data_IF_603257776909
#
_entry.id   IF_603257776909
#
_cell.length_a   1.000
_cell.length_b   1.000
_cell.length_c   1.000
_cell.angle_alpha   90.00
_cell.angle_beta   90.00
_cell.angle_gamma   90.00
#
_symmetry.space_group_name_H-M   'P 1'
#
loop_
_entity.id
_entity.type
_entity.pdbx_description
1 polymer ?
#
# COMPACT_ATOMS: atom_id res chain seq x y z
N UNK A 1 46.40 -21.09 -17.54
CA UNK A 1 46.11 -20.74 -16.49
C UNK A 1 44.56 -20.43 -16.74
N UNK A 2 43.18 -20.49 -16.43
CA UNK A 2 41.66 -20.31 -16.81
C UNK A 2 41.78 -19.07 -16.28
N UNK A 3 41.35 -17.53 -16.58
CA UNK A 3 41.08 -16.64 -16.09
C UNK A 3 39.11 -16.51 -15.22
N UNK A 4 39.76 -17.40 -14.26
CA UNK A 4 38.44 -17.48 -13.38
C UNK A 4 37.50 -16.57 -12.34
N UNK A 5 37.89 -15.41 -13.07
CA UNK A 5 37.72 -13.63 -11.90
C UNK A 5 37.28 -12.71 -13.26
N UNK A 6 36.82 -13.13 -15.02
CA UNK A 6 36.56 -12.16 -15.67
C UNK A 6 35.01 -11.19 -15.08
N UNK A 7 35.24 -10.16 -15.03
CA UNK A 7 33.57 -9.93 -14.63
C UNK A 7 33.04 -9.11 -16.63
N UNK A 8 32.10 -9.73 -16.81
CA UNK A 8 31.50 -8.74 -17.84
C UNK A 8 31.43 -7.38 -17.87
N UNK A 9 31.73 -6.38 -18.80
CA UNK A 9 31.79 -5.09 -18.83
C UNK A 9 30.24 -5.34 -19.25
N UNK A 10 29.22 -4.94 -18.99
CA UNK A 10 28.12 -4.65 -19.83
C UNK A 10 27.12 -2.96 -19.93
N UNK A 11 26.31 -3.14 -21.05
CA UNK A 11 26.14 -1.39 -21.11
C UNK A 11 24.59 -1.92 -21.27
N UNK A 12 23.86 -1.33 -20.67
CA UNK A 12 22.01 -0.83 -20.59
C UNK A 12 22.03 0.16 -21.21
N UNK A 13 21.02 -0.41 -22.15
CA UNK A 13 20.70 0.63 -23.32
C UNK A 13 19.28 0.44 -23.52
N UNK A 14 18.49 1.75 -23.78
CA UNK A 14 17.09 1.35 -24.23
C UNK A 14 17.02 1.09 -25.62
N UNK A 15 16.07 0.35 -25.77
CA UNK A 15 16.02 -0.30 -27.18
C UNK A 15 14.23 0.32 -27.69
N UNK A 16 14.29 1.03 -28.58
CA UNK A 16 13.09 1.95 -29.18
C UNK A 16 11.90 0.64 -29.06
N UNK A 17 10.88 0.89 -28.96
CA UNK A 17 9.89 0.96 -29.35
C UNK A 17 9.18 1.28 -30.41
N UNK A 18 7.31 0.79 -30.97
CA UNK A 18 6.70 1.80 -32.08
C UNK A 18 7.00 3.14 -31.54
N UNK A 19 7.67 4.21 -32.71
CA UNK A 19 7.98 5.74 -32.62
C UNK A 19 6.42 6.61 -32.89
N UNK A 20 6.41 7.18 -31.11
CA UNK A 20 5.14 8.32 -31.00
C UNK A 20 5.69 9.50 -31.85
N UNK A 21 5.28 9.80 -32.65
CA UNK A 21 5.39 11.01 -33.25
C UNK A 21 4.52 12.26 -32.98
N UNK A 22 5.28 13.37 -32.92
CA UNK A 22 4.83 14.84 -33.06
C UNK A 22 5.64 15.53 -33.50
N UNK A 23 5.47 16.46 -34.11
CA UNK A 23 6.46 17.35 -34.80
C UNK A 23 5.90 19.18 -33.82
N UNK A 24 5.55 18.90 -32.41
CA UNK A 24 5.71 19.58 -31.21
C UNK A 24 5.86 19.47 -30.38
N UNK A 25 6.71 21.07 -29.23
CA UNK A 25 7.51 20.69 -28.56
C UNK A 25 6.19 20.80 -27.20
N UNK A 26 6.70 19.67 -26.36
CA UNK A 26 5.71 19.46 -24.91
C UNK A 26 6.43 20.20 -23.90
N UNK A 27 5.85 21.75 -24.03
CA UNK A 27 6.64 22.83 -23.39
C UNK A 27 5.21 23.60 -22.09
N UNK A 28 4.22 22.53 -22.42
CA UNK A 28 3.09 23.04 -21.54
C UNK A 28 2.49 21.56 -21.62
N UNK A 29 1.20 21.99 -20.74
CA UNK A 29 -0.02 20.83 -20.19
C UNK A 29 -0.53 20.78 -21.79
N UNK A 30 -1.07 21.63 -22.29
CA UNK A 30 -2.00 21.46 -23.59
C UNK A 30 -0.97 21.03 -24.52
N UNK A 31 -0.09 21.10 -24.79
CA UNK A 31 1.07 20.42 -25.87
C UNK A 31 1.41 18.95 -25.60
N UNK A 32 1.82 18.42 -24.09
CA UNK A 32 1.99 17.33 -24.10
C UNK A 32 0.42 16.21 -24.12
N UNK A 33 -0.34 16.76 -23.62
CA UNK A 33 -1.48 16.35 -24.02
C UNK A 33 -2.15 16.14 -25.47
N UNK A 34 -2.09 17.46 -26.18
CA UNK A 34 -2.01 16.97 -27.72
C UNK A 34 -1.59 15.99 -28.57
N UNK A 35 0.09 15.96 -28.30
CA UNK A 35 0.99 14.39 -28.44
C UNK A 35 0.58 13.52 -27.87
N UNK A 36 -0.19 13.17 -26.92
CA UNK A 36 -0.41 12.13 -26.39
C UNK A 36 -1.96 11.33 -26.44
N UNK A 37 -2.45 12.33 -26.53
CA UNK A 37 -4.27 12.10 -26.78
C UNK A 37 -4.59 11.40 -28.05
N UNK A 38 -3.94 11.81 -29.28
CA UNK A 38 -4.25 10.67 -30.26
C UNK A 38 -4.06 9.58 -30.24
N UNK A 39 -2.71 8.66 -29.55
CA UNK A 39 -2.21 7.66 -28.97
C UNK A 39 -2.88 7.09 -27.74
N UNK A 40 -3.01 7.51 -26.60
CA UNK A 40 -4.21 7.27 -25.45
C UNK A 40 -5.74 6.67 -25.66
N UNK A 41 -6.09 7.81 -26.72
CA UNK A 41 -7.40 7.55 -27.28
C UNK A 41 -7.86 5.91 -28.31
N UNK A 42 -7.04 5.77 -28.53
CA UNK A 42 -6.25 3.79 -28.94
C UNK A 42 -6.64 3.01 -27.79
N UNK A 43 -6.25 3.07 -26.99
CA UNK A 43 -5.96 2.07 -25.98
C UNK A 43 -7.69 1.85 -25.07
N UNK A 44 -8.38 0.78 -25.39
CA UNK A 44 -9.34 0.14 -24.43
C UNK A 44 -9.12 0.24 -23.34
N UNK A 45 -8.34 0.16 -22.66
CA UNK A 45 -8.02 -0.10 -21.19
C UNK A 45 -7.03 1.25 -20.53
N UNK A 46 -6.99 1.14 -19.55
CA UNK A 46 -6.37 2.03 -18.45
C UNK A 46 -4.79 2.08 -18.52
N UNK A 47 -4.06 3.14 -19.17
CA UNK A 47 -2.55 3.45 -19.62
C UNK A 47 -2.31 3.89 -18.41
N UNK A 48 -0.62 3.41 -18.29
CA UNK A 48 -0.07 4.65 -17.20
C UNK A 48 1.17 4.75 -17.68
N UNK A 49 1.48 5.74 -18.14
CA UNK A 49 2.93 6.27 -18.76
C UNK A 49 3.38 7.64 -18.37
N UNK A 50 4.93 7.49 -18.65
CA UNK A 50 5.52 8.67 -18.52
C UNK A 50 6.44 9.17 -19.56
N UNK A 51 6.16 10.67 -20.12
CA UNK A 51 6.86 11.08 -20.56
C UNK A 51 8.11 11.67 -20.07
N UNK A 52 9.37 11.38 -20.25
CA UNK A 52 10.73 11.81 -19.84
C UNK A 52 11.26 12.76 -20.68
N UNK A 53 11.64 13.57 -20.08
CA UNK A 53 11.74 15.18 -20.41
C UNK A 53 13.54 15.35 -20.01
N UNK A 54 14.57 16.12 -21.18
CA UNK A 54 15.74 16.72 -21.03
C UNK A 54 15.51 18.11 -19.98
N UNK A 55 17.07 18.66 -19.37
CA UNK A 55 17.08 20.13 -18.83
C UNK A 55 16.48 21.16 -19.41
N UNK A 56 16.34 21.31 -21.31
CA UNK A 56 14.90 22.00 -22.11
C UNK A 56 13.94 22.07 -21.71
N UNK A 57 13.34 21.06 -20.83
CA UNK A 57 11.54 20.40 -21.02
C UNK A 57 11.40 19.64 -22.16
N UNK A 58 12.41 19.11 -23.05
CA UNK A 58 12.01 18.60 -24.29
C UNK A 58 11.82 16.85 -24.44
N UNK A 59 10.89 16.31 -24.83
CA UNK A 59 10.45 15.22 -24.83
C UNK A 59 11.92 14.42 -25.17
N UNK A 60 12.31 13.67 -24.67
CA UNK A 60 13.00 12.39 -24.90
C UNK A 60 12.20 10.88 -25.33
N UNK A 61 11.90 10.78 -24.52
CA UNK A 61 10.95 9.36 -24.86
C UNK A 61 9.48 9.45 -24.09
N UNK A 62 8.22 8.87 -24.38
CA UNK A 62 7.48 8.10 -23.67
C UNK A 62 7.55 6.92 -23.28
N UNK A 63 7.17 6.47 -21.68
CA UNK A 63 7.28 4.88 -21.81
C UNK A 63 6.31 4.52 -20.99
N UNK A 64 5.78 3.41 -21.29
CA UNK A 64 4.03 2.65 -21.16
C UNK A 64 4.65 1.91 -19.61
N UNK A 65 4.11 2.51 -18.47
CA UNK A 65 5.08 1.86 -17.19
C UNK A 65 3.94 0.85 -17.06
N UNK A 66 2.91 0.90 -17.05
CA UNK A 66 1.25 0.03 -16.70
C UNK A 66 0.59 0.10 -17.37
N UNK A 67 0.05 -1.25 -18.05
CA UNK A 67 -1.16 -1.31 -18.29
C UNK A 67 -1.95 -2.22 -18.06
N UNK A 68 -3.04 -1.32 -17.51
CA UNK A 68 -4.22 -2.44 -16.36
C UNK A 68 -5.20 -2.83 -17.01
N UNK A 69 -5.90 -4.13 -16.68
CA UNK A 69 -7.16 -4.30 -16.66
C UNK A 69 -8.47 -3.70 -16.31
N UNK A 70 -9.48 -3.67 -16.65
CA UNK A 70 -10.48 -2.62 -16.48
C UNK A 70 -11.04 -2.19 -15.19
N UNK A 71 -9.69 -2.69 -13.82
CA UNK A 71 -10.09 -1.97 -12.90
C UNK A 71 -8.75 -1.64 -11.57
N UNK A 72 -8.12 -1.76 -12.21
CA UNK A 72 -7.12 -1.19 -11.83
C UNK A 72 -5.34 -1.18 -12.53
N UNK A 73 -4.16 -0.70 -12.61
CA UNK A 73 -3.14 -0.46 -12.95
C UNK A 73 -1.90 -0.89 -11.68
N UNK A 74 -1.16 -1.74 -11.62
CA UNK A 74 -0.34 -1.57 -10.33
C UNK A 74 0.74 -0.51 -11.04
N UNK A 75 0.91 0.25 -10.52
CA UNK A 75 2.14 1.11 -10.57
C UNK A 75 3.53 1.08 -9.51
N UNK A 76 4.45 0.85 -9.94
CA UNK A 76 5.49 0.95 -8.82
C UNK A 76 6.25 2.29 -9.08
N UNK A 77 7.14 2.84 -8.00
CA UNK A 77 8.14 3.66 -8.54
C UNK A 77 9.34 2.83 -9.37
N UNK A 78 9.84 1.74 -8.52
CA UNK A 78 11.07 1.35 -9.02
C UNK A 78 11.25 1.45 -10.66
N UNK A 79 9.59 0.30 -10.88
CA UNK A 79 9.73 0.50 -12.71
C UNK A 79 9.57 1.87 -13.84
N UNK A 80 8.80 2.69 -12.60
CA UNK A 80 8.60 3.71 -13.04
C UNK A 80 9.56 4.88 -13.79
N UNK A 81 10.80 5.00 -12.52
CA UNK A 81 11.93 5.57 -12.59
C UNK A 81 12.89 4.80 -13.62
N UNK A 82 12.90 3.14 -13.78
CA UNK A 82 13.88 2.89 -14.66
C UNK A 82 13.82 3.61 -16.08
N UNK A 83 12.77 3.73 -16.20
CA UNK A 83 12.95 4.51 -17.89
C UNK A 83 13.88 5.72 -17.70
N UNK A 84 13.49 6.89 -17.02
CA UNK A 84 13.53 8.24 -16.45
C UNK A 84 14.96 8.23 -16.21
N UNK A 85 15.83 6.87 -15.67
CA UNK A 85 17.18 6.72 -15.01
C UNK A 85 18.11 6.41 -16.56
N UNK A 86 17.22 5.50 -17.19
CA UNK A 86 18.18 4.95 -18.42
C UNK A 86 18.06 5.88 -19.27
N UNK A 87 17.19 7.11 -19.56
CA UNK A 87 17.30 8.31 -20.61
C UNK A 87 17.71 9.52 -20.12
N UNK A 88 18.32 9.28 -19.15
CA UNK A 88 19.10 10.33 -18.14
C UNK A 88 18.36 11.62 -18.04
N UNK A 89 16.81 11.13 -17.81
CA UNK A 89 15.62 12.30 -17.54
C UNK A 89 15.92 13.42 -16.84
N UNK A 90 16.30 14.79 -16.81
CA UNK A 90 16.21 15.68 -16.02
C UNK A 90 14.52 15.81 -14.81
N UNK A 91 13.83 15.08 -15.85
CA UNK A 91 12.42 15.57 -15.37
C UNK A 91 11.05 14.91 -15.82
N UNK A 92 10.10 14.56 -15.46
CA UNK A 92 9.55 13.82 -16.23
C UNK A 92 7.66 14.13 -15.84
N UNK A 93 6.23 14.01 -16.68
CA UNK A 93 5.18 14.23 -16.77
C UNK A 93 4.58 12.61 -16.50
N UNK A 94 3.72 12.39 -15.60
CA UNK A 94 2.56 11.44 -15.18
C UNK A 94 2.06 11.50 -16.20
N UNK A 95 1.36 10.27 -17.49
CA UNK A 95 0.11 10.56 -17.71
C UNK A 95 -0.73 8.95 -17.76
N UNK A 96 -2.26 9.42 -17.05
CA UNK A 96 -2.93 8.48 -17.28
C UNK A 96 -4.45 8.52 -17.76
N UNK A 97 -4.65 7.20 -18.54
CA UNK A 97 -6.06 7.67 -19.25
C UNK A 97 -7.09 6.88 -18.58
N UNK A 98 -8.10 7.39 -17.82
CA UNK A 98 -9.18 6.74 -17.71
C UNK A 98 -10.64 6.43 -18.89
N UNK A 99 -10.57 4.84 -18.91
CA UNK A 99 -11.41 4.79 -20.08
C UNK A 99 -12.89 4.87 -19.73
N UNK A 100 -13.65 5.81 -18.45
CA UNK A 100 -14.80 5.96 -18.39
C UNK A 100 -15.08 7.46 -18.70
N UNK A 101 -14.00 7.94 -19.04
CA UNK A 101 -14.09 9.25 -20.13
C UNK A 101 -13.52 10.51 -19.20
N UNK A 102 -14.28 10.20 -17.83
CA UNK A 102 -14.23 11.09 -16.27
C UNK A 102 -12.63 11.58 -16.29
N UNK A 103 -12.27 12.70 -16.46
CA UNK A 103 -10.64 13.03 -16.06
C UNK A 103 -10.34 13.31 -14.28
N UNK A 104 -11.57 13.26 -13.73
CA UNK A 104 -11.28 13.36 -11.90
C UNK A 104 -10.56 12.69 -11.46
N UNK A 105 -9.76 12.54 -10.09
CA UNK A 105 -8.56 11.61 -10.33
C UNK A 105 -9.14 10.98 -9.46
N UNK A 106 -8.97 9.72 -8.51
CA UNK A 106 -9.66 8.90 -7.97
C UNK A 106 -8.38 8.84 -6.65
N UNK A 107 -8.49 8.17 -5.43
CA UNK A 107 -7.67 8.36 -4.17
C UNK A 107 -6.92 7.80 -4.75
N UNK A 108 -6.90 6.64 -5.27
CA UNK A 108 -5.69 5.89 -5.97
C UNK A 108 -4.74 6.97 -6.78
N UNK A 109 -5.32 8.10 -7.83
CA UNK A 109 -3.94 8.91 -8.60
C UNK A 109 -3.87 9.64 -7.84
N UNK A 110 -4.39 10.47 -6.57
CA UNK A 110 -3.67 10.90 -5.37
C UNK A 110 -2.42 10.49 -4.81
N UNK A 111 -2.86 9.19 -4.19
CA UNK A 111 -1.44 8.66 -3.40
C UNK A 111 -0.56 8.36 -4.41
N UNK A 112 -0.91 8.04 -5.66
CA UNK A 112 -0.13 7.47 -6.81
C UNK A 112 1.26 8.56 -7.00
N UNK A 113 0.47 9.78 -7.44
CA UNK A 113 0.61 10.87 -8.08
C UNK A 113 2.24 11.30 -6.18
N UNK A 114 1.50 11.62 -5.23
CA UNK A 114 2.66 11.52 -4.15
C UNK A 114 3.55 10.91 -4.02
N UNK A 115 3.08 9.46 -3.77
CA UNK A 115 4.31 8.52 -3.83
C UNK A 115 5.30 8.97 -5.51
N UNK A 116 5.20 9.03 -6.32
CA UNK A 116 5.93 9.13 -7.76
C UNK A 116 6.39 10.94 -7.59
N UNK A 117 5.93 11.95 -6.89
CA UNK A 117 6.73 12.50 -6.94
C UNK A 117 8.04 12.98 -5.45
N UNK A 118 7.16 12.28 -4.45
CA UNK A 118 8.37 12.18 -3.50
C UNK A 118 9.89 11.38 -3.74
N UNK A 119 9.58 9.99 -4.69
CA UNK A 119 10.53 9.36 -5.32
C UNK A 119 11.43 10.08 -6.48
N UNK A 120 10.80 11.22 -7.28
CA UNK A 120 11.37 11.76 -8.13
C UNK A 120 12.38 12.60 -7.42
N UNK A 121 11.63 13.25 -6.10
CA UNK A 121 12.58 14.61 -5.53
C UNK A 121 13.79 13.28 -4.43
N UNK A 122 13.70 12.19 -4.17
CA UNK A 122 14.68 11.68 -3.52
C UNK A 122 15.40 11.32 -5.16
N UNK A 123 15.58 11.34 -6.20
CA UNK A 123 16.01 11.10 -7.40
C UNK A 123 16.82 11.89 -8.04
N UNK A 124 16.35 13.35 -7.83
CA UNK A 124 16.33 14.51 -8.69
C UNK A 124 16.22 14.54 -9.85
N UNK A 125 14.98 14.04 -9.58
CA UNK A 125 14.36 13.60 -10.91
C UNK A 125 13.05 14.34 -10.94
N UNK A 126 12.68 15.68 -11.59
CA UNK A 126 11.39 16.32 -10.83
C UNK A 126 10.10 16.09 -11.88
N UNK A 127 9.39 15.84 -10.33
CA UNK A 127 7.68 15.62 -11.90
C UNK A 127 7.45 17.20 -12.15
N UNK A 128 6.85 17.00 -12.87
CA UNK A 128 6.58 18.31 -14.13
C UNK A 128 4.97 18.72 -13.61
N UNK A 129 4.48 17.54 -13.97
CA UNK A 129 2.83 17.11 -13.44
C UNK A 129 2.53 15.66 -13.50
N UNK A 130 1.07 15.40 -13.01
CA UNK A 130 0.21 14.57 -13.60
C UNK A 130 -0.78 14.85 -14.13
N UNK A 131 -1.22 14.04 -14.81
CA UNK A 131 -2.18 14.69 -16.31
C UNK A 131 -3.11 13.49 -16.46
N UNK A 132 -4.38 13.49 -16.05
CA UNK A 132 -5.44 12.61 -16.52
C UNK A 132 -6.18 12.76 -17.66
N UNK A 133 -6.01 12.14 -18.40
CA UNK A 133 -7.14 12.21 -20.05
C UNK A 133 -8.16 11.59 -19.68
N UNK A 134 -9.42 11.86 -19.94
CA UNK A 134 -10.62 11.70 -19.87
C UNK A 134 -10.82 11.73 -21.51
N UNK A 135 -12.61 11.70 -21.67
CA UNK A 135 -12.75 11.84 -23.18
C UNK A 135 -12.56 13.69 -23.97
N UNK A 136 -13.28 14.06 -22.85
CA UNK A 136 -13.43 15.93 -23.81
C UNK A 136 -12.64 16.18 -22.47
N UNK A 137 -12.23 16.23 -21.83
CA UNK A 137 -12.08 17.01 -20.38
C UNK A 137 -10.07 16.45 -19.68
N UNK A 138 -9.84 17.44 -19.07
CA UNK A 138 -8.38 16.99 -18.91
C UNK A 138 -8.03 17.38 -17.14
N UNK A 139 -7.31 16.51 -16.42
CA UNK A 139 -7.35 17.20 -15.27
C UNK A 139 -5.71 17.09 -15.10
N UNK A 140 -4.48 18.51 -14.46
CA UNK A 140 -3.83 18.63 -14.07
C UNK A 140 -3.27 18.86 -12.99
N UNK A 141 -2.77 17.76 -11.74
CA UNK A 141 -2.28 18.20 -10.23
C UNK A 141 -1.61 19.34 -10.39
N UNK A 142 -1.07 19.77 -11.33
CA UNK A 142 -0.02 21.27 -11.25
C UNK A 142 -0.97 22.36 -11.27
N UNK A 143 -2.08 22.39 -12.12
CA UNK A 143 -2.80 23.10 -12.31
C UNK A 143 -3.69 23.49 -11.03
N UNK A 144 -3.76 22.31 -10.46
CA UNK A 144 -4.88 22.61 -9.40
C UNK A 144 -3.79 22.26 -7.60
N UNK A 145 -2.87 23.05 -8.00
CA UNK A 145 -2.02 23.29 -7.19
C UNK A 145 -1.67 21.79 -6.01
N UNK A 146 -1.85 20.80 -6.42
CA UNK A 146 -1.90 19.33 -5.69
C UNK A 146 -0.72 18.27 -5.95
N UNK A 147 0.35 18.70 -6.45
CA UNK A 147 1.47 17.80 -6.34
C UNK A 147 2.10 18.46 -4.92
N UNK A 148 2.59 17.07 -4.76
CA UNK A 148 3.34 16.64 -3.20
C UNK A 148 2.46 16.89 -1.78
N UNK A 149 1.38 17.41 -2.25
CA UNK A 149 0.49 17.23 -1.00
C UNK A 149 0.41 15.78 -0.60
N UNK A 150 -0.18 15.24 0.75
CA UNK A 150 -0.46 13.93 0.69
C UNK A 150 -2.25 13.66 0.07
N UNK A 151 -2.27 12.55 -0.23
CA UNK A 151 -3.71 12.23 -0.68
C UNK A 151 -5.26 12.96 -0.06
N UNK A 152 -5.02 13.07 1.55
CA UNK A 152 -5.78 13.56 2.10
C UNK A 152 -6.12 15.20 1.82
N UNK A 153 -4.78 15.54 1.64
CA UNK A 153 -5.17 17.28 1.36
C UNK A 153 -5.38 17.52 -0.22
N UNK A 154 -4.84 16.78 -0.79
CA UNK A 154 -5.70 16.73 -2.25
C UNK A 154 -7.00 16.83 -2.21
N UNK A 155 -7.25 15.45 -2.05
CA UNK A 155 -9.19 15.51 -1.96
C UNK A 155 -9.69 16.21 -1.80
N UNK A 156 -9.32 17.06 -0.61
CA UNK A 156 -9.58 18.37 0.25
C UNK A 156 -9.76 19.51 -0.45
N UNK A 157 -8.85 19.83 -1.32
CA UNK A 157 -8.22 20.72 -2.21
C UNK A 157 -9.42 20.88 -3.68
N UNK A 158 -9.36 19.59 -4.09
CA UNK A 158 -10.36 19.68 -5.44
C UNK A 158 -12.03 18.76 -5.23
N UNK A 159 -12.11 18.55 -4.12
CA UNK A 159 -13.67 18.59 -3.61
C UNK A 159 -13.84 17.26 -4.23
N UNK A 160 -13.17 15.81 -4.42
CA UNK A 160 -13.80 14.76 -5.22
C UNK A 160 -14.90 13.93 -5.21
N UNK A 161 -15.93 14.15 -5.74
CA UNK A 161 -17.70 13.48 -5.61
C UNK A 161 -17.48 12.04 -6.00
N UNK A 162 -17.48 11.04 -5.09
CA UNK A 162 -17.24 9.44 -5.31
C UNK A 162 -18.68 8.86 -6.21
N UNK A 163 -18.41 8.54 -6.99
CA UNK A 163 -19.64 7.56 -7.62
C UNK A 163 -19.10 6.21 -7.04
N UNK A 164 -20.33 5.51 -6.91
CA UNK A 164 -20.33 4.20 -5.80
C UNK A 164 -19.96 3.22 -6.97
N UNK A 165 -18.80 2.31 -6.49
CA UNK A 165 -18.47 0.63 -6.90
C UNK A 165 -19.41 -0.21 -6.53
N UNK A 166 -20.55 -0.10 -7.37
CA UNK A 166 -21.63 -1.66 -6.56
C UNK A 166 -21.27 -2.75 -6.94
N UNK A 167 -20.77 -3.30 -5.71
CA UNK A 167 -20.84 -4.83 -5.81
C UNK A 167 -21.11 -4.89 -4.04
N UNK A 168 -22.12 -4.93 -3.56
CA UNK A 168 -22.37 -6.17 -2.48
C UNK A 168 -23.65 -5.48 -1.79
N UNK A 169 -24.82 -6.25 -1.14
CA UNK A 169 -26.00 -6.16 -0.97
C UNK A 169 -25.56 -5.56 0.54
N UNK A 170 -24.37 -5.29 1.52
CA UNK A 170 -24.04 -5.03 2.48
C UNK A 170 -23.30 -4.09 2.43
N UNK A 171 -23.61 -3.07 1.74
CA UNK A 171 -22.86 -1.40 1.72
C UNK A 171 -24.03 -0.70 2.42
N UNK A 172 -23.23 0.00 3.59
CA UNK A 172 -23.80 0.92 4.26
C UNK A 172 -23.00 2.72 4.27
N UNK A 173 -24.02 3.31 3.83
CA UNK A 173 -23.63 4.96 3.51
C UNK A 173 -23.84 5.08 5.09
N UNK A 174 -22.97 6.25 5.39
CA UNK A 174 -23.19 7.91 6.07
C UNK A 174 -23.65 8.63 5.66
N UNK A 175 -24.12 9.58 6.08
CA UNK A 175 -24.64 10.99 6.06
C UNK A 175 -23.92 11.95 5.49
N UNK A 176 -22.07 11.54 5.78
CA UNK A 176 -21.16 12.04 5.23
C UNK A 176 -20.87 11.84 3.58
N UNK A 177 -21.73 10.72 3.52
CA UNK A 177 -21.45 10.01 2.05
C UNK A 177 -20.17 9.05 2.43
N UNK A 178 -19.59 8.53 3.37
CA UNK A 178 -18.71 7.43 3.48
C UNK A 178 -19.00 6.54 3.27
N UNK A 179 -18.64 5.44 2.42
CA UNK A 179 -18.99 4.09 2.18
C UNK A 179 -18.67 3.29 3.14
N UNK A 180 -19.16 2.18 3.33
CA UNK A 180 -18.53 1.27 4.55
C UNK A 180 -18.74 -0.19 4.15
N UNK A 181 -18.06 -1.51 3.50
CA UNK A 181 -18.54 -3.05 3.97
C UNK A 181 -19.23 -3.21 5.04
N UNK A 182 -20.33 -3.89 5.00
CA UNK A 182 -20.30 -4.16 6.95
C UNK A 182 -19.67 -5.55 6.84
N UNK A 183 -19.42 -6.10 7.75
CA UNK A 183 -18.06 -7.43 7.90
C UNK A 183 -19.08 -7.99 8.39
N UNK A 184 -19.58 -7.38 9.78
CA UNK A 184 -20.27 -8.28 10.69
C UNK A 184 -21.29 -7.29 11.78
N UNK A 185 -22.44 -7.42 11.99
CA UNK A 185 -23.79 -6.52 12.55
C UNK A 185 -24.34 -7.91 13.76
N UNK A 186 -24.69 -6.96 14.89
CA UNK A 186 -25.89 -7.69 15.72
C UNK A 186 -26.76 -6.57 16.10
N UNK A 187 -27.21 -6.66 17.47
CA UNK A 187 -28.72 -6.55 17.32
C UNK A 187 -27.91 -4.75 17.74
N UNK A 188 -27.17 -4.42 18.06
CA UNK A 188 -26.62 -3.16 18.53
C UNK A 188 -25.90 -2.09 17.95
N UNK A 189 -24.78 -3.53 17.38
CA UNK A 189 -23.39 -2.57 16.77
C UNK A 189 -23.23 -3.31 15.19
N UNK A 190 -22.61 -2.26 14.62
CA UNK A 190 -21.96 -3.11 13.24
C UNK A 190 -20.62 -3.38 12.89
N UNK A 191 -19.97 -3.79 12.82
CA UNK A 191 -18.46 -3.56 12.19
C UNK A 191 -18.23 -3.48 11.23
N UNK A 192 -17.76 -2.27 10.31
CA UNK A 192 -17.77 -1.18 9.41
C UNK A 192 -16.40 -1.92 8.80
N UNK A 193 -16.26 -2.00 7.53
CA UNK A 193 -15.06 -1.61 6.70
C UNK A 193 -14.90 -0.32 5.79
N UNK A 194 -14.52 0.76 5.82
CA UNK A 194 -14.24 2.03 5.45
C UNK A 194 -13.91 1.74 3.94
N UNK A 195 -14.64 1.76 2.70
CA UNK A 195 -14.39 1.39 1.60
C UNK A 195 -13.36 2.54 1.00
N UNK A 196 -13.00 3.18 1.84
CA UNK A 196 -12.03 4.77 1.11
C UNK A 196 -10.91 4.23 1.66
N UNK A 197 -10.81 3.90 2.94
CA UNK A 197 -9.77 4.36 3.86
C UNK A 197 -9.24 2.73 4.18
N UNK A 198 -10.51 1.88 3.79
CA UNK A 198 -10.08 0.66 4.19
C UNK A 198 -10.21 0.37 5.85
N UNK A 199 -10.08 1.28 6.59
CA UNK A 199 -10.16 1.32 8.23
C UNK A 199 -11.43 0.97 8.93
N UNK A 200 -11.07 -0.36 9.62
CA UNK A 200 -12.18 -1.02 10.33
C UNK A 200 -12.59 0.10 11.44
N UNK A 201 -14.15 -0.08 11.32
CA UNK A 201 -14.96 0.99 12.47
C UNK A 201 -16.18 -0.17 13.32
N UNK A 202 -16.04 -0.51 14.35
CA UNK A 202 -17.30 -0.84 15.01
C UNK A 202 -18.40 0.33 15.61
N UNK A 203 -19.16 0.57 14.91
CA UNK A 203 -20.68 1.25 14.92
C UNK A 203 -21.36 1.04 15.52
N UNK A 204 -20.90 1.74 17.04
CA UNK A 204 -21.67 1.59 18.14
C UNK A 204 -23.08 1.88 17.87
N UNK A 205 -24.59 1.69 18.36
CA UNK A 205 -25.62 2.38 18.33
C UNK A 205 -26.12 2.68 17.04
N UNK A 206 -26.07 2.28 15.73
CA UNK A 206 -25.81 2.60 14.44
C UNK A 206 -27.78 2.94 14.43
N UNK A 207 -27.85 3.49 13.67
CA UNK A 207 -29.63 3.81 13.61
C UNK A 207 -29.51 3.72 11.80
N UNK A 208 -29.75 2.58 11.04
CA UNK A 208 -30.07 2.54 9.75
C UNK A 208 -30.55 3.05 8.71
N UNK A 209 -31.55 3.84 9.37
CA UNK A 209 -32.76 4.95 9.19
C UNK A 209 -32.08 6.48 8.77
N UNK A 210 -31.48 6.93 9.64
CA UNK A 210 -30.20 7.99 9.54
C UNK A 210 -28.86 7.77 8.97
N UNK A 211 -28.18 6.45 9.11
CA UNK A 211 -27.16 6.50 8.82
C UNK A 211 -25.88 6.94 9.99
N UNK A 212 -26.48 7.15 11.05
CA UNK A 212 -25.45 7.74 11.97
C UNK A 212 -25.71 6.66 13.33
N UNK A 213 -24.45 7.05 14.20
CA UNK A 213 -23.99 5.92 14.74
C UNK A 213 -23.88 6.59 16.63
N UNK A 214 -24.12 6.59 17.77
CA UNK A 214 -23.62 6.79 18.85
C UNK A 214 -22.11 7.14 18.75
N UNK A 215 -21.87 6.21 19.16
CA UNK A 215 -20.34 5.88 18.74
C UNK A 215 -19.43 5.10 18.14
N UNK A 216 -18.38 5.62 17.48
CA UNK A 216 -17.32 5.07 16.66
C UNK A 216 -16.26 4.20 17.25
N UNK A 217 -15.40 3.39 17.13
CA UNK A 217 -14.34 2.35 17.75
C UNK A 217 -13.51 2.84 15.99
N UNK A 218 -12.23 3.28 15.92
CA UNK A 218 -11.97 3.05 14.59
C UNK A 218 -10.17 2.52 15.30
N UNK A 219 -10.38 1.86 14.11
CA UNK A 219 -9.29 1.02 14.02
C UNK A 219 -8.84 1.50 12.53
N UNK A 220 -7.19 1.03 12.49
CA UNK A 220 -6.61 1.19 11.47
C UNK A 220 -7.15 0.29 10.07
N UNK A 221 -6.11 -0.35 9.01
CA UNK A 221 -6.66 -0.82 7.35
C UNK A 221 -5.56 -2.42 7.57
N UNK A 222 -4.93 -2.34 8.54
CA UNK A 222 -4.20 -3.57 8.44
C UNK A 222 -4.98 -4.91 9.23
N UNK A 223 -4.40 -6.08 8.84
CA UNK A 223 -4.87 -7.55 8.87
C UNK A 223 -4.95 -7.65 10.82
N UNK A 224 -3.73 -6.94 11.16
CA UNK A 224 -3.96 -7.63 12.56
C UNK A 224 -5.07 -6.06 13.12
N UNK A 225 -5.12 -5.33 12.76
CA UNK A 225 -6.39 -4.38 13.28
C UNK A 225 -7.32 -5.01 12.40
N UNK A 226 -7.74 -5.52 11.99
CA UNK A 226 -9.00 -6.71 11.90
C UNK A 226 -9.23 -7.13 12.71
N UNK A 227 -8.01 -8.33 12.83
CA UNK A 227 -8.46 -9.29 14.19
C UNK A 227 -8.66 -8.53 15.70
N UNK A 228 -8.37 -7.51 16.11
CA UNK A 228 -8.54 -6.40 17.59
C UNK A 228 -9.64 -5.85 16.93
N UNK A 229 -10.05 -5.38 15.81
CA UNK A 229 -11.69 -5.01 15.88
C UNK A 229 -12.88 -5.79 15.78
N UNK A 230 -12.47 -7.18 15.62
CA UNK A 230 -13.00 -8.73 15.36
C UNK A 230 -13.21 -9.25 16.52
N UNK A 231 -12.21 -9.21 17.86
CA UNK A 231 -12.36 -9.58 19.04
C UNK A 231 -13.16 -8.39 19.92
N UNK A 232 -12.99 -7.33 19.57
CA UNK A 232 -13.35 -6.37 20.42
C UNK A 232 -14.71 -6.12 19.88
N UNK A 233 -15.61 -6.55 19.09
CA UNK A 233 -16.85 -6.57 18.13
C UNK A 233 -17.72 -7.92 18.66
N UNK A 234 -16.80 -8.57 19.18
CA UNK A 234 -17.52 -10.08 19.44
C UNK A 234 -17.75 -10.08 21.18
N UNK A 235 -16.52 -9.12 21.53
CA UNK A 235 -16.82 -9.06 23.32
C UNK A 235 -17.94 -8.29 23.55
N UNK A 236 -18.22 -7.54 22.83
CA UNK A 236 -19.79 -6.58 22.74
C UNK A 236 -21.13 -6.90 22.36
N UNK A 237 -20.98 -8.40 21.71
CA UNK A 237 -22.10 -9.31 21.24
C UNK A 237 -22.42 -10.33 22.46
N UNK A 238 -23.76 -10.17 22.91
CA UNK A 238 -24.52 -11.53 23.39
C UNK A 238 -24.21 -13.04 22.59
N UNK A 239 -23.30 -13.75 22.42
CA UNK A 239 -23.28 -14.85 21.93
C UNK A 239 -23.38 -15.07 20.43
N UNK A 240 -22.89 -14.49 19.17
CA UNK A 240 -23.67 -14.79 18.10
C UNK A 240 -22.83 -15.93 17.55
N UNK A 241 -23.16 -17.11 17.21
CA UNK A 241 -22.73 -18.34 16.99
C UNK A 241 -21.99 -19.00 15.56
N UNK A 242 -22.39 -17.55 14.76
CA UNK A 242 -21.72 -17.63 13.35
C UNK A 242 -20.85 -16.46 13.41
N UNK A 243 -20.23 -15.88 14.25
CA UNK A 243 -19.45 -14.83 14.12
C UNK A 243 -17.76 -15.27 13.88
N UNK A 244 -17.60 -16.55 14.35
CA UNK A 244 -16.29 -17.24 14.10
C UNK A 244 -16.22 -17.44 12.66
N UNK A 245 -17.13 -18.32 12.35
CA UNK A 245 -17.18 -18.65 10.86
C UNK A 245 -16.67 -17.61 9.31
N UNK A 246 -17.21 -16.26 9.76
CA UNK A 246 -17.09 -15.10 8.47
C UNK A 246 -15.66 -14.53 8.98
N UNK A 247 -15.26 -14.47 10.27
CA UNK A 247 -13.79 -13.65 10.57
C UNK A 247 -12.83 -14.47 10.23
N UNK A 248 -12.75 -15.95 9.93
CA UNK A 248 -12.42 -17.40 9.28
C UNK A 248 -12.63 -17.25 7.91
N UNK A 249 -13.36 -16.37 7.16
CA UNK A 249 -13.63 -16.46 5.83
C UNK A 249 -12.62 -15.23 5.00
N UNK A 250 -12.33 -15.01 5.70
CA UNK A 250 -11.38 -13.41 5.92
C UNK A 250 -9.86 -13.22 5.78
N UNK A 251 -9.50 -13.85 7.02
CA UNK A 251 -8.68 -14.40 7.60
C UNK A 251 -8.04 -15.19 7.73
N UNK A 252 -6.58 -15.52 7.49
CA UNK A 252 -5.86 -16.83 7.54
C UNK A 252 -5.91 -17.05 9.38
N UNK A 253 -6.21 -18.50 9.98
CA UNK A 253 -5.74 -18.57 11.34
C UNK A 253 -4.52 -18.14 12.15
N UNK A 254 -3.29 -17.81 10.89
CA UNK A 254 -2.07 -17.01 11.05
C UNK A 254 -2.03 -15.49 11.65
N UNK A 255 -2.71 -15.09 11.02
CA UNK A 255 -3.28 -13.71 11.02
C UNK A 255 -4.23 -13.23 12.39
N UNK A 256 -5.36 -14.78 12.69
CA UNK A 256 -5.73 -13.97 14.11
C UNK A 256 -4.88 -14.53 15.17
N UNK A 257 -4.10 -15.55 14.71
CA UNK A 257 -3.22 -15.74 15.56
C UNK A 257 -2.37 -14.38 16.10
N UNK A 258 -1.53 -14.04 14.92
CA UNK A 258 -0.83 -13.27 15.53
C UNK A 258 -1.22 -11.46 15.78
N UNK A 259 -2.32 -11.11 15.45
CA UNK A 259 -3.25 -10.41 15.83
C UNK A 259 -3.48 -10.11 17.50
N UNK A 260 -4.23 -11.46 18.08
CA UNK A 260 -4.17 -12.23 19.35
C UNK A 260 -2.93 -12.17 20.17
N UNK A 261 -1.83 -12.38 19.76
CA UNK A 261 -0.23 -12.36 20.50
C UNK A 261 -0.11 -11.35 20.80
N UNK A 262 0.02 -10.10 19.82
CA UNK A 262 0.27 -8.61 19.96
C UNK A 262 -1.05 -8.14 20.77
N UNK A 263 -1.97 -8.53 21.30
CA UNK A 263 -2.81 -7.95 22.07
C UNK A 263 -2.37 -8.51 23.83
N UNK A 264 -2.55 -9.72 23.44
CA UNK A 264 -1.90 -10.50 25.18
C UNK A 264 -0.72 -10.24 25.34
N UNK A 265 0.04 -9.98 24.50
CA UNK A 265 1.56 -10.17 25.10
C UNK A 265 2.67 -8.91 24.10
N UNK A 266 2.44 -7.85 24.49
CA UNK A 266 2.94 -7.06 24.51
C UNK A 266 4.85 -7.57 23.92
N UNK A 267 5.37 -8.25 24.60
CA UNK A 267 6.45 -8.86 24.19
C UNK A 267 6.63 -9.41 22.92
N UNK A 268 5.64 -10.18 22.23
CA UNK A 268 5.43 -10.11 21.02
C UNK A 268 6.30 -9.25 19.72
N UNK A 269 5.53 -7.87 20.40
CA UNK A 269 6.34 -7.27 19.03
C UNK A 269 7.65 -6.86 18.74
N UNK A 270 8.59 -7.37 20.08
CA UNK A 270 9.54 -7.35 19.80
C UNK A 270 10.52 -8.24 19.26
N UNK A 271 9.88 -9.47 18.80
CA UNK A 271 10.32 -10.47 18.09
C UNK A 271 10.54 -10.45 16.43
N UNK A 272 11.52 -10.91 16.03
CA UNK A 272 11.51 -10.78 14.79
C UNK A 272 10.71 -12.01 13.76
N UNK A 273 10.39 -11.99 12.65
CA UNK A 273 9.12 -12.13 11.96
C UNK A 273 9.44 -13.93 11.80
N UNK A 274 10.80 -14.21 11.72
CA UNK A 274 11.63 -15.80 11.70
C UNK A 274 10.62 -16.49 13.06
N UNK A 275 11.33 -15.75 13.81
CA UNK A 275 10.92 -16.15 15.38
C UNK A 275 9.32 -16.27 15.63
N UNK A 276 8.26 -15.39 14.84
CA UNK A 276 6.92 -15.35 15.60
C UNK A 276 6.40 -16.86 14.63
N UNK A 277 7.30 -16.28 13.24
CA UNK A 277 6.46 -17.92 12.59
C UNK A 277 7.07 -19.14 12.94
N UNK A 278 8.21 -19.84 13.67
CA UNK A 278 8.89 -20.77 14.75
C UNK A 278 7.50 -20.82 15.52
N UNK A 279 7.42 -20.02 16.14
CA UNK A 279 6.23 -19.96 17.53
C UNK A 279 4.85 -20.49 16.82
N UNK A 280 4.23 -20.10 15.86
CA UNK A 280 3.17 -20.20 15.16
C UNK A 280 3.41 -21.84 14.81
N UNK A 281 4.79 -22.55 13.81
CA UNK A 281 4.42 -23.34 13.47
C UNK A 281 4.45 -24.10 14.66
N UNK A 282 5.19 -24.32 15.52
CA UNK A 282 5.06 -25.13 16.88
C UNK A 282 4.25 -25.32 17.26
N UNK A 283 2.74 -24.32 17.61
CA UNK A 283 1.94 -24.90 18.58
C UNK A 283 0.62 -24.64 17.83
N UNK A 284 0.53 -23.97 16.60
CA UNK A 284 -0.88 -24.24 15.55
C UNK A 284 -0.72 -24.60 14.06
N UNK A 285 0.42 -25.13 13.42
CA UNK A 285 0.53 -25.88 12.38
C UNK A 285 -0.01 -26.89 11.71
N UNK A 286 -1.48 -27.44 12.41
CA UNK A 286 -2.28 -28.28 12.34
C UNK A 286 -3.75 -27.85 12.20
N UNK A 287 -4.44 -28.57 11.19
CA UNK A 287 -5.76 -28.68 10.72
C UNK A 287 -7.14 -28.48 12.00
N UNK A 288 -7.00 -28.43 13.05
CA UNK A 288 -7.82 -28.45 14.40
C UNK A 288 -7.40 -28.16 15.78
N UNK A 289 -6.48 -26.59 16.19
CA UNK A 289 -6.56 -25.84 16.77
C UNK A 289 -7.77 -25.05 17.41
N UNK A 290 -8.63 -25.56 17.20
CA UNK A 290 -10.43 -24.69 17.40
C UNK A 290 -10.15 -23.89 18.73
N UNK A 291 -9.40 -24.23 19.73
CA UNK A 291 -9.26 -23.50 21.10
C UNK A 291 -8.25 -23.03 21.62
N UNK A 292 -7.82 -22.04 21.25
CA UNK A 292 -6.67 -21.40 22.25
C UNK A 292 -7.28 -21.24 23.85
N UNK A 293 -6.94 -21.95 24.78
CA UNK A 293 -7.09 -22.29 26.31
C UNK A 293 -5.73 -21.44 27.02
N UNK A 294 -6.32 -21.45 28.18
CA UNK A 294 -5.59 -20.71 29.22
C UNK A 294 -3.87 -21.29 29.21
N UNK A 295 -3.95 -22.82 29.43
CA UNK A 295 -2.78 -24.00 29.09
C UNK A 295 -1.79 -23.68 27.86
N UNK A 296 -2.38 -23.57 27.25
CA UNK A 296 -1.99 -22.67 25.71
C UNK A 296 -1.04 -21.44 25.59
N UNK A 297 -2.12 -20.75 26.18
CA UNK A 297 -1.28 -19.36 26.02
C UNK A 297 -0.11 -18.96 26.84
N UNK A 298 -0.24 -19.67 28.29
CA UNK A 298 1.06 -19.93 29.04
C UNK A 298 2.36 -20.45 28.68
N UNK A 299 2.18 -21.47 27.40
CA UNK A 299 3.10 -22.09 27.24
C UNK A 299 3.98 -21.25 26.29
N UNK A 300 2.76 -20.24 25.07
CA UNK A 300 3.41 -19.66 24.34
C UNK A 300 4.11 -18.41 24.71
N UNK A 301 3.45 -17.67 26.31
CA UNK A 301 4.41 -16.75 27.09
C UNK A 301 5.66 -17.21 27.80
N UNK A 302 5.73 -18.50 27.52
CA UNK A 302 6.85 -19.12 28.04
C UNK A 302 7.85 -18.96 26.97
N UNK A 303 7.50 -19.66 25.78
CA UNK A 303 8.08 -19.83 24.52
C UNK A 303 8.62 -18.60 24.10
N UNK A 304 8.23 -17.50 24.01
CA UNK A 304 8.28 -16.21 23.80
C UNK A 304 9.61 -15.67 24.50
N UNK A 305 9.09 -15.52 25.95
CA UNK A 305 10.21 -15.20 27.12
C UNK A 305 11.48 -16.02 26.74
N UNK A 306 11.67 -17.60 26.46
CA UNK A 306 12.67 -18.05 26.08
C UNK A 306 13.30 -17.34 25.00
N UNK A 307 12.90 -17.63 23.90
CA UNK A 307 13.83 -16.61 22.47
C UNK A 307 13.80 -15.59 22.75
N UNK A 308 13.52 -14.30 23.41
CA UNK A 308 13.98 -13.14 23.87
C UNK A 308 15.26 -12.94 24.70
N UNK A 309 15.21 -14.06 25.24
CA UNK A 309 16.35 -14.21 26.47
C UNK A 309 17.69 -15.13 25.99
N UNK A 310 17.30 -15.65 24.79
CA UNK A 310 18.04 -16.11 23.64
C UNK A 310 18.91 -15.00 22.69
N UNK A 311 18.09 -14.23 22.34
CA UNK A 311 18.56 -13.41 21.33
C UNK A 311 19.49 -12.06 22.20
N UNK A 312 19.14 -12.41 23.18
CA UNK A 312 19.74 -11.36 24.70
C UNK A 312 21.10 -11.84 24.55
N UNK A 313 21.07 -13.17 24.98
CA UNK A 313 22.60 -13.68 25.07
C UNK A 313 23.32 -14.39 23.70
N UNK A 314 22.94 -14.20 22.42
CA UNK A 314 23.35 -14.10 21.47
C UNK A 314 23.91 -12.95 21.07
N UNK A 315 23.39 -12.07 21.50
CA UNK A 315 23.86 -10.80 21.42
C UNK A 315 25.18 -10.27 22.18
N UNK A 316 24.65 -10.66 23.48
CA UNK A 316 25.66 -10.50 24.21
C UNK A 316 27.24 -11.35 24.00
N UNK A 317 26.69 -12.69 23.51
CA UNK A 317 28.01 -13.27 23.00
C UNK A 317 28.93 -12.57 22.10
N UNK A 318 28.07 -12.31 20.88
CA UNK A 318 28.39 -11.43 20.18
C UNK A 318 29.36 -10.03 20.18
N UNK A 319 28.76 -9.37 22.04
CA UNK A 319 29.46 -8.48 21.87
C UNK A 319 30.64 -8.90 22.27
N UNK A 320 30.76 -10.08 23.27
CA UNK A 320 31.60 -10.39 24.25
C UNK A 320 32.97 -10.82 23.04
N UNK A 321 32.47 -11.28 21.92
CA UNK A 321 33.66 -12.08 20.69
C UNK A 321 33.88 -10.63 19.53
N UNK A 322 33.29 -9.60 19.87
CA UNK A 322 33.93 -8.42 18.90
C UNK A 322 34.71 -7.49 19.69
N UNK A 323 34.59 -7.66 21.25
CA UNK A 323 35.16 -7.27 22.12
C UNK A 323 36.81 -8.08 23.15
N UNK A 324 36.45 -9.22 22.79
CA UNK A 324 37.19 -10.38 22.84
C UNK A 324 38.67 -10.74 22.09
N UNK A 325 38.17 -9.85 20.83
CA UNK A 325 39.60 -9.83 20.12
C UNK A 325 40.00 -8.44 20.36
N UNK A 326 40.16 -7.58 21.01
CA UNK A 326 40.39 -6.25 21.07
C UNK A 326 41.95 -6.44 22.66
N UNK A 327 41.70 -7.53 23.38
CA UNK A 327 42.71 -7.92 24.38
C UNK A 327 44.14 -9.08 24.12
N UNK A 328 44.40 -8.81 22.92
CA UNK A 328 45.67 -9.99 22.61
C UNK A 328 47.03 -8.97 21.76
N UNK A 329 46.85 -7.28 22.14
CA UNK A 329 47.59 -6.92 21.94
C UNK A 329 48.24 -5.99 22.86
N UNK A 330 49.40 -5.93 23.14
CA UNK A 330 49.85 -5.33 24.78
C UNK A 330 49.99 -5.93 25.87
N UNK A 331 50.60 -7.07 25.91
CA UNK A 331 51.37 -7.67 27.51
C UNK A 331 53.06 -7.61 26.41
N UNK A 332 53.62 -6.58 26.76
CA UNK A 332 55.47 -6.86 26.81
C UNK A 332 55.58 -5.84 28.58
N UNK A 333 56.55 -7.19 28.72
CA UNK A 333 57.32 -7.08 29.92
C UNK A 333 58.29 -6.36 30.39
#
# INVERSE_FOLDING_TARGET
MEENNKLDVVRVRLAPDIPLYSDKAADSVKAAIEILKGELSTYDREVFGILNLNTKGIPINFNVVSIGTLNASIVHPRETFKASILSNANSFIAIHNHPSGIAEPSFEDLALTKRLYDAGKLLDIKMIDHIIVGNDEVFSFAEHDVLGVSADQAEKIIGVREEPLEYNKDVFRNKNGSIYAVIASNDKDVLLKNQRTGDYVIACGLDRNSGEWEHGIYYGNTPDQLAFASLEFNERCEVNPNFGEKVFEILRYEEIFNGLMSIEFDQWKKLDCKSKESIYQEFFSDDNTMLIDQDLFNKVESSISKKLLEKDFDEARRLINVFGHLEEEEIEF
#
